data_IF_890273385200
#
_entry.id   IF_890273385200
#
_cell.length_a   1.000
_cell.length_b   1.000
_cell.length_c   1.000
_cell.angle_alpha   90.00
_cell.angle_beta   90.00
_cell.angle_gamma   90.00
#
_symmetry.space_group_name_H-M   'P 1'
#
loop_
_entity.id
_entity.type
_entity.pdbx_description
1 polymer ?
#
# COMPACT_ATOMS: atom_id res chain seq x y z
N UNK A 1 10.69 -11.97 0.42
CA UNK A 1 10.53 -10.67 1.27
C UNK A 1 9.45 -10.67 1.73
N UNK A 2 9.49 -10.99 3.58
CA UNK A 2 8.23 -11.18 3.92
C UNK A 2 7.58 -9.87 4.18
N UNK A 3 6.22 -9.88 4.51
CA UNK A 3 5.23 -8.65 4.83
C UNK A 3 5.74 -7.60 5.65
N UNK A 4 6.46 -7.98 6.72
CA UNK A 4 6.89 -6.80 7.49
C UNK A 4 8.29 -6.36 7.19
N UNK A 5 9.27 -7.08 6.18
CA UNK A 5 10.41 -6.62 5.46
C UNK A 5 9.73 -5.25 4.37
N UNK A 6 8.86 -5.80 3.56
CA UNK A 6 8.31 -5.43 3.01
C UNK A 6 7.53 -3.72 2.93
N UNK A 7 7.03 -3.82 4.24
CA UNK A 7 6.14 -2.72 5.37
C UNK A 7 7.30 -1.89 5.48
N UNK A 8 8.40 -2.45 6.34
CA UNK A 8 8.89 -1.36 6.93
C UNK A 8 10.05 -0.28 5.53
N UNK A 9 10.45 -1.10 4.44
CA UNK A 9 11.30 -0.49 3.46
C UNK A 9 10.30 0.40 2.79
N UNK A 10 9.12 -0.23 2.65
CA UNK A 10 7.94 0.82 1.70
C UNK A 10 7.76 2.34 3.14
N UNK A 11 7.84 2.28 4.03
CA UNK A 11 7.64 3.46 5.08
C UNK A 11 8.54 4.04 4.98
N UNK A 12 10.11 3.88 4.43
CA UNK A 12 10.96 4.70 4.50
C UNK A 12 10.77 5.27 3.28
N UNK A 13 10.51 4.72 2.10
CA UNK A 13 10.94 5.29 0.93
C UNK A 13 9.58 6.46 0.94
N UNK A 14 8.52 5.74 1.31
CA UNK A 14 7.00 6.86 1.51
C UNK A 14 7.53 8.20 2.12
N UNK A 15 8.16 7.89 3.67
CA UNK A 15 8.42 8.79 4.38
C UNK A 15 9.44 10.05 3.38
N UNK A 16 10.85 9.27 3.08
CA UNK A 16 11.29 10.29 1.93
C UNK A 16 11.34 11.07 1.46
N UNK A 17 10.14 10.35 0.69
CA UNK A 17 9.23 11.66 -0.51
C UNK A 17 8.61 12.32 0.19
N UNK A 18 7.84 12.25 1.19
CA UNK A 18 6.66 13.30 1.80
C UNK A 18 7.63 14.56 2.41
N UNK A 19 8.61 13.89 3.28
CA UNK A 19 9.45 15.00 4.24
C UNK A 19 10.31 16.37 2.60
N UNK A 20 10.56 15.43 1.75
CA UNK A 20 11.24 16.15 0.12
C UNK A 20 9.90 17.41 -0.19
N UNK A 21 8.94 16.53 -0.21
CA UNK A 21 8.06 17.48 -0.60
C UNK A 21 7.20 18.66 0.58
N UNK A 22 7.32 18.25 1.62
CA UNK A 22 6.96 18.96 2.68
C UNK A 22 8.70 20.26 3.19
N UNK A 23 9.76 19.78 2.78
CA UNK A 23 10.29 20.89 2.88
C UNK A 23 10.32 22.05 1.46
N UNK A 24 9.73 21.63 0.16
CA UNK A 24 9.33 22.17 -0.87
C UNK A 24 8.22 23.24 -0.97
N UNK A 25 7.54 23.02 0.87
CA UNK A 25 6.56 23.79 0.84
C UNK A 25 5.26 23.44 0.34
N UNK A 26 5.25 22.14 -0.36
CA UNK A 26 3.94 21.46 -0.88
C UNK A 26 2.51 21.20 0.43
N UNK A 27 1.74 21.76 -0.08
CA UNK A 27 0.06 21.38 0.81
C UNK A 27 0.19 19.93 0.24
N UNK A 28 -1.41 19.70 1.28
CA UNK A 28 -1.95 18.34 1.75
C UNK A 28 -2.02 17.86 0.03
N UNK A 29 -3.23 18.43 -0.30
CA UNK A 29 -3.44 18.10 -1.83
C UNK A 29 -2.59 18.10 -2.54
N UNK A 30 -1.24 19.03 -3.10
CA UNK A 30 -0.20 19.12 -4.07
C UNK A 30 0.65 17.70 -3.32
N UNK A 31 0.50 17.37 -2.16
CA UNK A 31 1.37 15.61 -2.13
C UNK A 31 0.64 14.96 -1.99
N UNK A 32 -0.25 15.15 -2.00
CA UNK A 32 -1.50 13.44 -2.55
C UNK A 32 -1.59 13.68 -4.43
N UNK A 33 -1.71 14.48 -4.86
CA UNK A 33 -1.76 14.98 -6.47
C UNK A 33 -0.06 14.35 -7.09
N UNK A 34 0.57 14.54 -5.92
CA UNK A 34 2.13 14.43 -6.03
C UNK A 34 2.08 12.81 -6.57
N UNK A 35 1.68 11.99 -5.99
CA UNK A 35 1.69 10.48 -5.53
C UNK A 35 0.99 10.16 -6.88
N UNK A 36 0.53 10.99 -7.83
CA UNK A 36 -0.58 10.02 -8.76
C UNK A 36 0.27 9.34 -9.73
N UNK A 37 -0.01 8.11 -9.82
CA UNK A 37 1.15 7.26 -10.67
C UNK A 37 2.14 7.56 -12.03
N UNK A 38 1.39 8.40 -12.43
CA UNK A 38 2.15 9.47 -13.70
C UNK A 38 3.56 10.60 -13.02
N UNK A 39 3.06 10.82 -12.26
CA UNK A 39 3.58 12.09 -11.58
C UNK A 39 4.95 11.00 -10.74
N UNK A 40 4.57 9.54 -9.98
CA UNK A 40 5.42 8.65 -9.40
C UNK A 40 6.55 8.17 -10.67
N UNK A 41 6.11 7.94 -11.47
CA UNK A 41 6.91 7.22 -12.51
C UNK A 41 7.77 8.09 -13.05
N UNK A 42 7.56 9.46 -13.09
CA UNK A 42 8.20 10.44 -13.60
C UNK A 42 9.37 11.24 -12.85
N UNK A 43 9.08 11.02 -11.98
CA UNK A 43 9.87 12.00 -10.06
C UNK A 43 10.10 10.90 -9.23
N UNK A 44 9.80 9.95 -9.18
CA UNK A 44 10.30 8.64 -8.13
C UNK A 44 10.55 6.86 -8.79
N UNK A 45 11.07 6.84 -10.13
CA UNK A 45 10.90 5.48 -10.74
C UNK A 45 11.70 4.89 -9.65
N UNK A 46 12.39 4.58 -9.07
CA UNK A 46 12.77 3.59 -7.79
C UNK A 46 12.39 3.22 -6.70
N UNK A 47 11.00 4.21 -6.82
CA UNK A 47 10.15 3.96 -5.36
C UNK A 47 9.61 2.51 -5.66
N UNK A 48 8.70 1.97 -6.77
CA UNK A 48 8.02 1.23 -6.95
C UNK A 48 8.62 0.15 -8.45
N UNK A 49 9.05 -1.20 -8.28
CA UNK A 49 9.33 -2.00 -9.25
C UNK A 49 8.68 -1.97 -10.58
N UNK A 50 7.24 -1.60 -10.19
CA UNK A 50 6.47 -1.54 -11.34
C UNK A 50 6.45 -0.09 -12.38
N UNK A 51 7.36 0.69 -11.80
CA UNK A 51 7.80 1.97 -12.50
C UNK A 51 8.42 2.06 -13.30
N UNK A 52 9.71 1.17 -13.63
CA UNK A 52 10.24 0.60 -14.71
C UNK A 52 10.11 0.25 -15.69
N UNK A 53 8.58 -0.22 -15.71
CA UNK A 53 7.39 -1.06 -17.02
C UNK A 53 6.73 -0.16 -16.67
N UNK A 54 6.18 0.99 -17.12
CA UNK A 54 5.16 1.93 -16.36
C UNK A 54 3.93 1.51 -16.68
N UNK A 55 3.48 0.06 -15.79
CA UNK A 55 1.81 -0.58 -15.58
C UNK A 55 1.63 -0.39 -14.49
N UNK A 56 0.19 -0.13 -13.92
CA UNK A 56 -0.59 0.67 -13.42
C UNK A 56 -0.79 -0.93 -12.83
N UNK A 57 -0.74 -1.13 -11.19
CA UNK A 57 -0.64 -2.20 -10.65
C UNK A 57 -2.62 -2.87 -10.28
N UNK A 58 -3.15 -1.55 -10.37
CA UNK A 58 -4.97 -1.56 -10.97
C UNK A 58 -5.37 -1.42 -11.91
N UNK A 59 -6.43 -1.64 -12.42
CA UNK A 59 -7.25 -1.41 -13.63
C UNK A 59 -8.32 -0.31 -13.47
N UNK A 60 -7.78 0.63 -13.16
CA UNK A 60 -8.28 2.38 -13.18
C UNK A 60 -7.57 3.24 -13.28
N UNK A 61 -8.84 4.54 -13.84
CA UNK A 61 -8.36 5.97 -14.43
C UNK A 61 -7.23 6.62 -13.96
N UNK A 62 -7.36 6.46 -12.96
CA UNK A 62 -6.43 7.97 -12.01
C UNK A 62 -6.00 6.81 -10.70
N UNK A 63 -4.60 6.20 -10.81
CA UNK A 63 -4.38 5.34 -9.84
C UNK A 63 -3.31 6.49 -8.71
N UNK A 64 -3.98 6.56 -7.38
CA UNK A 64 -2.53 7.14 -6.61
C UNK A 64 -1.92 6.59 -5.76
N UNK A 65 -0.81 6.48 -5.58
CA UNK A 65 0.28 5.70 -4.69
C UNK A 65 0.18 5.95 -3.11
N UNK A 66 0.09 7.12 -2.73
CA UNK A 66 -0.13 7.59 -1.41
C UNK A 66 -0.49 6.46 -0.28
N UNK A 67 -1.64 5.52 -0.51
CA UNK A 67 -1.67 4.63 0.59
C UNK A 67 -1.75 3.51 -0.17
N UNK A 68 -0.49 3.18 -1.10
CA UNK A 68 -0.03 1.89 -1.16
C UNK A 68 0.28 1.19 -0.02
N UNK A 69 -0.23 -0.68 -0.16
CA UNK A 69 0.12 -1.05 0.99
C UNK A 69 -1.73 -1.15 2.03
N UNK A 70 -2.50 -0.93 1.67
CA UNK A 70 -3.91 -0.27 2.09
C UNK A 70 -3.89 -0.49 3.24
N UNK A 71 -4.57 0.56 4.18
CA UNK A 71 -4.77 0.63 5.63
C UNK A 71 -5.62 -0.42 6.14
N UNK A 72 -6.40 -1.18 5.06
CA UNK A 72 -7.27 -2.42 5.18
C UNK A 72 -6.71 -3.78 5.20
N UNK A 73 -5.44 -3.98 4.76
CA UNK A 73 -4.73 -5.02 4.72
C UNK A 73 -4.07 -5.56 6.29
N UNK A 74 -4.10 -6.57 6.37
CA UNK A 74 -3.96 -7.29 7.79
C UNK A 74 -2.75 -8.26 7.36
N UNK A 75 -1.87 -8.50 7.93
CA UNK A 75 -0.80 -9.55 7.83
C UNK A 75 0.07 -9.60 9.23
N UNK A 76 0.51 -10.78 9.17
CA UNK A 76 1.67 -11.28 10.10
C UNK A 76 2.30 -12.76 9.81
N UNK A 77 3.78 -12.35 9.41
CA UNK A 77 4.43 -13.50 8.85
C UNK A 77 4.31 -14.52 9.74
N UNK A 78 4.24 -14.37 11.08
CA UNK A 78 3.97 -15.89 11.71
C UNK A 78 2.83 -16.32 11.86
N UNK A 79 1.71 -15.90 10.74
CA UNK A 79 0.46 -16.13 10.62
C UNK A 79 -0.69 -15.74 11.58
N UNK A 80 -1.85 -15.45 11.07
CA UNK A 80 -3.22 -15.00 11.19
C UNK A 80 -4.17 -15.93 11.99
N UNK A 81 -3.58 -17.08 11.49
CA UNK A 81 -4.44 -18.40 11.91
C UNK A 81 -4.20 -19.12 10.94
N UNK A 82 -5.06 -20.42 11.18
CA UNK A 82 -4.60 -21.78 10.07
C UNK A 82 -6.06 -22.05 9.32
N UNK A 83 -6.22 -22.82 8.22
CA UNK A 83 -7.19 -23.44 7.62
C UNK A 83 -7.04 -24.06 6.96
N UNK A 84 -8.18 -25.46 6.76
CA UNK A 84 -7.25 -26.91 6.05
C UNK A 84 -5.48 -27.14 5.93
N UNK A 85 -5.24 -26.94 7.26
CA UNK A 85 -3.79 -26.96 7.29
C UNK A 85 -2.85 -26.11 6.65
N UNK A 86 -3.09 -24.78 6.60
CA UNK A 86 -2.76 -23.86 5.63
C UNK A 86 -2.48 -22.55 6.30
N UNK A 87 -1.35 -22.04 6.12
CA UNK A 87 -1.13 -20.80 7.01
C UNK A 87 -1.56 -19.39 6.59
N UNK A 88 -3.28 -18.62 7.37
CA UNK A 88 -3.21 -17.44 6.55
C UNK A 88 -2.52 -16.51 7.21
N UNK A 89 -1.59 -15.63 6.43
CA UNK A 89 -1.16 -14.63 6.28
C UNK A 89 -0.86 -13.16 5.73
N UNK A 90 -2.45 -13.41 5.66
CA UNK A 90 -3.18 -11.79 5.31
C UNK A 90 -4.32 -11.92 5.32
N UNK A 91 -5.14 -11.01 5.37
CA UNK A 91 -6.46 -10.86 5.43
C UNK A 91 -6.83 -9.20 5.31
N UNK A 92 -8.31 -9.02 4.73
CA UNK A 92 -8.86 -7.59 4.51
C UNK A 92 -9.52 -7.35 5.89
N UNK A 93 -9.67 -6.43 6.39
CA UNK A 93 -10.39 -6.48 7.80
C UNK A 93 -12.02 -5.65 7.43
N UNK A 94 -12.25 -4.92 5.85
CA UNK A 94 -13.72 -4.91 5.46
C UNK A 94 -14.09 -6.13 4.40
N UNK A 95 -13.34 -6.91 4.49
CA UNK A 95 -13.70 -8.29 3.47
C UNK A 95 -13.98 -8.15 2.05
N UNK A 96 -13.09 -7.22 1.28
CA UNK A 96 -12.78 -7.11 0.21
C UNK A 96 -11.94 -7.72 -0.55
N UNK A 97 -12.04 -8.17 -2.05
CA UNK A 97 -10.81 -8.92 -2.81
C UNK A 97 -11.10 -10.05 -2.55
N UNK A 98 -10.15 -11.19 -3.13
CA UNK A 98 -10.13 -12.66 -2.81
C UNK A 98 -9.27 -13.69 -1.82
N UNK A 99 -8.87 -14.49 -1.88
CA UNK A 99 -7.63 -15.30 -1.18
C UNK A 99 -6.98 -15.90 -1.89
N UNK A 100 -5.82 -16.36 -2.39
CA UNK A 100 -5.00 -17.11 -3.10
C UNK A 100 -4.34 -18.09 -1.84
N UNK A 101 -4.23 -19.47 -2.21
CA UNK A 101 -4.01 -20.38 -1.47
C UNK A 101 -2.43 -20.77 -2.56
N UNK A 102 -1.47 -20.78 -1.77
CA UNK A 102 -0.19 -21.24 -2.49
C UNK A 102 1.05 -21.74 -1.42
N UNK A 103 1.38 -23.00 -1.73
CA UNK A 103 2.66 -22.71 -1.03
C UNK A 103 2.40 -23.13 0.85
N UNK A 104 1.39 -23.71 0.93
CA UNK A 104 0.41 -23.85 2.02
C UNK A 104 0.21 -22.81 2.96
N UNK A 105 0.34 -21.24 2.18
CA UNK A 105 -0.47 -20.54 3.20
C UNK A 105 -1.45 -19.92 2.18
N UNK A 106 -2.19 -19.03 2.43
CA UNK A 106 -3.36 -17.89 2.01
C UNK A 106 -2.97 -16.86 2.32
N UNK A 107 -2.86 -16.04 1.40
CA UNK A 107 -2.52 -14.64 1.13
C UNK A 107 -4.13 -14.14 0.83
N UNK A 108 -4.11 -12.88 1.01
CA UNK A 108 -5.08 -11.79 0.78
C UNK A 108 -5.04 -11.26 -1.10
N UNK A 109 -5.57 -11.31 -1.68
CA UNK A 109 -5.25 -11.07 -3.07
C UNK A 109 -6.23 -10.04 -3.43
N UNK A 110 -5.89 -8.65 -3.19
CA UNK A 110 -6.31 -7.08 -3.33
C UNK A 110 -6.38 -6.69 -4.85
N UNK A 111 -5.73 -7.76 -5.99
CA UNK A 111 -5.68 -7.19 -7.00
C UNK A 111 -6.89 -6.10 -7.76
N UNK A 112 -8.00 -6.77 -7.53
CA UNK A 112 -9.49 -6.39 -8.16
C UNK A 112 -10.03 -5.21 -7.19
N UNK A 113 -9.28 -4.80 -6.06
CA UNK A 113 -9.92 -3.70 -5.02
C UNK A 113 -9.19 -2.02 -5.71
N UNK A 114 -9.62 -0.97 -5.45
CA UNK A 114 -9.28 0.03 -5.50
C UNK A 114 -9.44 1.39 -4.77
N UNK A 115 -9.83 0.18 -3.41
CA UNK A 115 -10.19 1.35 -2.39
C UNK A 115 -8.79 2.50 -1.70
N UNK A 116 -7.98 1.68 -2.20
CA UNK A 116 -6.98 3.19 -0.98
C UNK A 116 -6.24 3.74 -2.32
N UNK A 117 -6.42 3.56 -3.85
CA UNK A 117 -6.16 3.63 -4.98
C UNK A 117 -6.78 5.37 -5.23
N UNK A 118 -7.77 5.68 -4.74
CA UNK A 118 -9.01 6.69 -4.67
C UNK A 118 -8.07 8.17 -4.15
N UNK A 119 -8.05 9.51 -5.07
CA UNK A 119 -7.89 10.83 -4.23
C UNK A 119 -8.36 10.71 -3.10
N UNK A 120 -10.10 10.45 -2.95
CA UNK A 120 -10.75 10.95 -1.97
C UNK A 120 -10.62 9.97 -0.96
N UNK A 121 -9.94 8.95 -1.03
CA UNK A 121 -9.92 8.04 0.16
C UNK A 121 -8.71 8.18 0.84
N UNK A 122 -7.93 8.44 -0.18
CA UNK A 122 -6.71 9.08 0.51
C UNK A 122 -6.79 10.68 1.18
N UNK A 123 -7.43 11.23 0.67
CA UNK A 123 -7.28 12.89 1.30
C UNK A 123 -8.22 12.34 2.88
N UNK A 124 -8.89 11.75 2.75
CA UNK A 124 -9.96 11.20 3.86
C UNK A 124 -9.19 10.51 5.40
N UNK A 125 -7.86 9.77 4.60
CA UNK A 125 -7.17 9.05 5.92
C UNK A 125 -6.07 9.94 5.97
N UNK A 126 -5.19 10.82 5.00
CA UNK A 126 -4.37 11.84 5.35
C UNK A 126 -3.33 12.11 6.62
N UNK A 127 -2.26 11.40 6.34
CA UNK A 127 -0.96 12.06 7.26
C UNK A 127 0.43 11.66 7.03
N UNK A 128 0.94 13.26 7.23
CA UNK A 128 2.68 12.99 6.83
C UNK A 128 2.94 12.03 7.05
N UNK A 129 2.83 10.92 7.96
CA UNK A 129 3.37 9.77 8.75
C UNK A 129 2.66 8.44 8.00
N UNK A 130 2.68 7.97 7.10
CA UNK A 130 2.27 6.49 6.47
C UNK A 130 2.12 5.96 7.55
N UNK A 131 3.20 5.46 8.40
CA UNK A 131 2.50 4.35 9.76
C UNK A 131 1.74 4.96 10.45
N UNK A 132 1.49 6.02 10.79
CA UNK A 132 0.11 6.14 11.74
C UNK A 132 -1.10 5.94 10.95
N UNK A 133 -1.03 5.95 9.57
CA UNK A 133 -2.49 5.64 8.59
C UNK A 133 -2.65 4.06 8.87
N UNK A 134 -1.62 3.56 8.54
CA UNK A 134 -1.03 1.92 8.84
C UNK A 134 -0.96 1.15 9.99
N UNK A 135 -0.94 1.62 10.95
CA UNK A 135 -0.92 1.57 12.79
C UNK A 135 -2.25 0.78 12.85
N UNK A 136 -3.00 -0.22 12.30
CA UNK A 136 -3.31 -1.35 12.64
C UNK A 136 -2.91 -2.40 11.71
N UNK A 137 -2.44 -2.03 10.84
CA UNK A 137 -1.84 -3.43 9.78
C UNK A 137 -1.30 -4.61 9.79
N UNK A 138 -0.31 -4.87 11.22
CA UNK A 138 0.08 -5.59 11.68
C UNK A 138 -0.50 -6.10 13.04
N UNK A 139 -0.83 -7.60 12.67
CA UNK A 139 -1.65 -8.01 14.30
C UNK A 139 -0.39 -8.07 15.10
N UNK A 140 -0.25 -7.26 16.02
CA UNK A 140 0.63 -7.59 17.36
C UNK A 140 -0.16 -9.19 17.75
#
# INVERSE_FOLDING_TARGET
MSYIEWFEQHAKKHKKIVEKLVAQGLSEDEIIDYFDFENMVKEENEFCPLYKEPVKCHDIEKLNCYLCGCPHFRFNDDGLGEYNGAKILSKCDINNGSKLAAGGAIHQDCSKCTVPHHRAYVKKKFDLDWKKIMSKVTAM
#
